data_IF_780686932424
#
_entry.id   IF_780686932424
#
_cell.length_a   1.000
_cell.length_b   1.000
_cell.length_c   1.000
_cell.angle_alpha   90.00
_cell.angle_beta   90.00
_cell.angle_gamma   90.00
#
_symmetry.space_group_name_H-M   'P 1'
#
loop_
_entity.id
_entity.type
_entity.pdbx_description
1 polymer ?
#
# COMPACT_ATOMS: atom_id res chain seq x y z
N UNK A 1 2.94 6.15 21.55
CA UNK A 1 1.84 4.66 21.21
C UNK A 1 2.01 4.61 19.39
N UNK A 2 2.49 3.35 19.04
CA UNK A 2 2.61 3.10 17.45
C UNK A 2 1.25 3.21 16.85
N UNK A 3 0.34 3.47 15.97
CA UNK A 3 -0.30 3.68 15.50
C UNK A 3 -0.84 2.65 13.78
N UNK A 4 -1.48 2.26 14.02
CA UNK A 4 -1.37 1.11 12.51
C UNK A 4 -0.72 1.88 11.26
N UNK A 5 0.22 1.07 11.04
CA UNK A 5 0.55 1.98 9.47
C UNK A 5 1.55 3.24 9.57
N UNK A 6 1.67 3.34 11.23
CA UNK A 6 2.56 4.41 11.36
C UNK A 6 2.15 5.49 11.54
N UNK A 7 0.48 5.84 11.33
CA UNK A 7 -0.50 7.46 11.16
C UNK A 7 -0.33 7.81 12.46
N UNK A 8 -0.51 9.17 12.73
CA UNK A 8 -0.25 9.78 13.43
C UNK A 8 -1.28 9.92 14.60
N UNK A 9 -2.35 9.12 14.61
CA UNK A 9 -3.68 9.07 15.10
C UNK A 9 -4.51 7.72 14.60
N UNK A 10 -4.85 7.49 15.80
CA UNK A 10 -5.52 6.10 15.97
C UNK A 10 -7.10 6.24 15.12
N UNK A 11 -7.26 5.34 13.68
CA UNK A 11 -8.84 5.39 13.43
C UNK A 11 -9.86 5.03 14.12
N UNK A 12 -10.75 5.55 13.95
CA UNK A 12 -12.38 5.42 14.62
C UNK A 12 -12.64 4.08 14.57
N UNK A 13 -13.90 3.48 15.40
CA UNK A 13 -14.12 2.03 15.15
C UNK A 13 -14.54 1.81 13.86
N UNK A 14 -14.73 0.94 12.81
CA UNK A 14 -15.54 0.42 12.05
C UNK A 14 -14.23 1.19 10.68
N UNK A 15 -12.88 2.02 10.59
CA UNK A 15 -12.69 1.97 9.67
C UNK A 15 -11.44 1.38 9.76
N UNK A 16 -11.16 0.97 8.59
CA UNK A 16 -9.43 0.65 8.26
C UNK A 16 -8.45 1.76 7.86
N UNK A 17 -7.34 1.62 8.52
CA UNK A 17 -6.29 2.29 8.75
C UNK A 17 -5.43 1.99 7.33
N UNK A 18 -4.77 2.99 6.48
CA UNK A 18 -4.03 2.49 5.62
C UNK A 18 -3.05 3.90 5.08
N UNK A 19 -1.97 3.39 4.37
CA UNK A 19 -0.54 5.17 4.33
C UNK A 19 -0.06 4.46 2.88
N UNK A 20 -0.81 5.42 2.36
CA UNK A 20 0.30 5.39 1.02
C UNK A 20 1.17 6.10 0.73
N UNK A 21 2.48 6.11 0.03
CA UNK A 21 3.52 6.42 -0.24
C UNK A 21 3.97 6.47 -1.67
N UNK A 22 4.20 7.48 -1.98
CA UNK A 22 4.87 6.78 -3.80
C UNK A 22 6.33 7.09 -4.01
N UNK A 23 6.95 5.99 -5.01
CA UNK A 23 8.44 5.99 -5.20
C UNK A 23 8.77 7.41 -5.09
N UNK A 24 10.01 7.51 -4.98
CA UNK A 24 11.16 9.04 -4.92
C UNK A 24 12.10 8.49 -6.51
N UNK A 25 11.59 9.25 -7.50
CA UNK A 25 12.45 9.26 -8.99
C UNK A 25 12.32 7.55 -9.12
N UNK A 26 13.02 6.96 -9.45
CA UNK A 26 13.08 5.76 -9.58
C UNK A 26 13.91 4.71 -9.35
N UNK A 27 14.82 5.34 -7.93
CA UNK A 27 15.31 4.85 -7.20
C UNK A 27 14.77 4.71 -5.70
N UNK A 28 13.58 5.02 -5.01
CA UNK A 28 12.82 4.43 -4.28
C UNK A 28 11.70 4.19 -4.26
N UNK A 29 11.32 2.48 -4.48
CA UNK A 29 9.86 2.22 -4.66
C UNK A 29 8.61 3.13 -3.77
N UNK A 30 7.51 2.81 -4.45
CA UNK A 30 6.03 2.83 -3.55
C UNK A 30 6.15 2.03 -2.31
N UNK A 31 5.31 2.75 -1.63
CA UNK A 31 4.90 1.29 -0.92
C UNK A 31 3.54 1.78 0.14
N UNK A 32 2.65 0.52 0.18
CA UNK A 32 1.01 0.46 0.45
C UNK A 32 0.64 -0.21 1.49
N UNK A 33 0.39 0.25 2.99
CA UNK A 33 0.04 -0.55 3.78
C UNK A 33 -1.18 -0.27 4.04
N UNK A 34 -1.80 -1.48 4.79
CA UNK A 34 -2.98 -1.61 5.26
C UNK A 34 -3.42 -2.24 6.20
N UNK A 35 -4.33 -1.54 7.16
CA UNK A 35 -4.27 -2.26 8.55
C UNK A 35 -3.44 -3.12 9.17
N UNK A 36 -2.50 -2.04 9.26
CA UNK A 36 -0.81 -2.33 9.67
C UNK A 36 -0.08 -3.70 8.67
N UNK A 37 -0.77 -4.28 8.27
CA UNK A 37 -0.16 -4.82 6.82
C UNK A 37 0.78 -4.49 5.79
N UNK A 38 1.62 -4.66 5.66
CA UNK A 38 2.40 -4.16 4.13
C UNK A 38 2.12 -4.70 3.09
N UNK A 39 1.26 -4.48 1.96
CA UNK A 39 0.57 -4.82 0.99
C UNK A 39 1.67 -5.17 0.18
N UNK A 40 2.32 -4.03 -0.03
CA UNK A 40 2.96 -3.21 -1.28
C UNK A 40 4.54 -2.73 -1.07
N UNK A 41 5.31 -3.29 -0.98
CA UNK A 41 6.89 -2.62 -1.21
C UNK A 41 8.02 -2.93 -1.78
N UNK A 42 8.96 -1.84 -1.83
CA UNK A 42 10.30 -2.75 -2.30
C UNK A 42 10.76 -3.80 -1.76
N UNK A 43 10.70 -3.87 -0.36
CA UNK A 43 11.26 -4.94 0.42
C UNK A 43 10.39 -6.16 0.08
N UNK A 44 9.51 -6.44 -0.37
CA UNK A 44 8.63 -7.31 -0.85
C UNK A 44 8.58 -7.68 -2.16
N UNK A 45 9.10 -6.91 -2.95
CA UNK A 45 9.60 -7.03 -4.16
C UNK A 45 8.75 -7.37 -5.12
N UNK A 46 7.25 -6.64 -4.92
CA UNK A 46 5.70 -6.66 -5.79
C UNK A 46 5.00 -5.60 -6.34
N UNK A 47 5.84 -4.39 -6.70
CA UNK A 47 6.20 -2.86 -6.99
C UNK A 47 6.44 -3.26 -8.35
N UNK A 48 6.49 -1.86 -9.00
CA UNK A 48 7.22 -1.60 -10.43
C UNK A 48 7.04 -0.33 -11.19
N UNK A 49 7.53 -0.04 -11.69
CA UNK A 49 7.65 1.77 -12.56
C UNK A 49 5.50 1.20 -13.21
N UNK A 50 5.89 2.71 -12.63
CA UNK A 50 4.23 2.86 -13.36
C UNK A 50 3.03 2.91 -12.01
N UNK A 51 1.77 2.40 -12.31
CA UNK A 51 0.72 2.45 -11.21
C UNK A 51 0.88 1.16 -10.62
N UNK A 52 0.83 1.21 -9.43
CA UNK A 52 0.75 -0.30 -8.63
C UNK A 52 -0.41 -0.14 -7.71
N UNK A 53 -1.32 -1.14 -7.69
CA UNK A 53 -2.63 -0.88 -7.37
C UNK A 53 -2.94 -2.07 -6.21
N UNK A 54 -2.99 -2.23 -5.21
CA UNK A 54 -3.53 -3.00 -4.54
C UNK A 54 -5.21 -3.40 -4.27
N UNK A 55 -5.84 -4.34 -4.45
CA UNK A 55 -7.39 -4.81 -4.58
C UNK A 55 -7.64 -5.05 -3.34
N UNK A 56 -8.50 -4.63 -2.21
CA UNK A 56 -9.08 -5.27 -1.15
C UNK A 56 -10.37 -5.22 -0.69
N UNK A 57 -11.12 -6.19 -0.28
CA UNK A 57 -12.48 -6.53 0.35
C UNK A 57 -13.08 -5.34 1.18
N UNK A 58 -13.61 -4.57 0.80
CA UNK A 58 -14.07 -3.34 1.86
C UNK A 58 -14.64 -3.93 2.91
N UNK A 59 -15.23 -5.25 3.08
CA UNK A 59 -16.27 -5.40 4.44
C UNK A 59 -15.03 -6.02 5.01
N UNK A 60 -14.04 -6.83 4.85
CA UNK A 60 -13.45 -8.03 6.01
C UNK A 60 -11.99 -7.26 5.85
N UNK A 61 -11.18 -6.20 4.69
CA UNK A 61 -9.94 -6.04 4.78
C UNK A 61 -8.90 -6.56 4.06
N UNK A 62 -9.49 -7.80 3.87
CA UNK A 62 -8.53 -9.06 3.00
C UNK A 62 -7.88 -8.58 1.99
N UNK A 63 -6.75 -8.78 1.43
CA UNK A 63 -6.16 -8.36 0.33
C UNK A 63 -6.56 -9.43 -0.96
N UNK A 64 -7.28 -9.22 -1.50
CA UNK A 64 -7.89 -9.90 -2.87
C UNK A 64 -6.35 -10.11 -4.34
N UNK A 65 -6.41 -8.77 -4.70
CA UNK A 65 -5.01 -9.22 -5.37
C UNK A 65 -4.05 -7.98 -5.21
N UNK A 66 -3.05 -7.84 -5.66
CA UNK A 66 -1.97 -7.00 -6.26
C UNK A 66 -1.73 -7.02 -8.17
N UNK A 67 -1.00 -5.63 -8.11
CA UNK A 67 -0.29 -5.74 -9.50
C UNK A 67 0.29 -3.96 -9.56
N UNK A 68 1.41 -4.19 -10.76
CA UNK A 68 2.17 -2.94 -11.40
C UNK A 68 2.19 -2.98 -12.57
N UNK A 69 1.92 -1.89 -13.66
CA UNK A 69 1.37 -1.80 -14.30
C UNK A 69 2.10 -0.28 -14.80
N UNK A 70 3.19 -0.87 -15.79
CA UNK A 70 4.13 0.15 -16.24
C UNK A 70 3.88 1.00 -17.43
N UNK A 71 3.41 2.36 -17.18
CA UNK A 71 2.46 3.48 -17.70
C UNK A 71 3.62 4.06 -18.46
N UNK A 72 4.88 3.95 -18.77
CA UNK A 72 5.86 4.54 -19.59
C UNK A 72 5.93 3.84 -20.95
N UNK A 73 6.16 2.43 -21.04
CA UNK A 73 6.40 1.71 -21.91
C UNK A 73 5.05 0.09 -21.80
N UNK A 74 4.41 0.54 -21.60
CA UNK A 74 3.26 -0.49 -21.31
C UNK A 74 2.27 -0.81 -22.68
#
# INVERSE_FOLDING_TARGET
>A
PRHKCGNQRSCPRDHFAFKLTSGAANVVGPSICFDDVMLMSSVKNNIGRGLNIALVNGSTGQLLKTGAFDMYSG
#
